data_IF_881589077881
#
_entry.id   IF_881589077881
#
_cell.length_a   1.000
_cell.length_b   1.000
_cell.length_c   1.000
_cell.angle_alpha   90.00
_cell.angle_beta   90.00
_cell.angle_gamma   90.00
#
_symmetry.space_group_name_H-M   'P 1'
#
loop_
_entity.id
_entity.type
_entity.pdbx_description
1 polymer ?
#
# COMPACT_ATOMS: atom_id res chain seq x y z
N UNK A 1 10.34 7.28 -23.61
CA UNK A 1 11.96 7.96 -23.46
C UNK A 1 12.81 6.88 -22.46
N UNK A 2 14.00 6.51 -23.18
CA UNK A 2 14.74 5.85 -22.34
C UNK A 2 15.01 6.06 -21.27
N UNK A 3 15.62 5.24 -20.30
CA UNK A 3 15.89 5.39 -18.85
C UNK A 3 17.96 5.82 -19.16
N UNK A 4 18.29 5.79 -20.07
CA UNK A 4 19.95 6.51 -20.17
C UNK A 4 19.83 7.52 -21.00
N UNK A 5 18.76 8.08 -21.44
CA UNK A 5 18.82 9.65 -21.65
C UNK A 5 18.73 10.61 -20.74
N UNK A 6 17.68 10.30 -19.57
CA UNK A 6 17.61 10.84 -18.47
C UNK A 6 18.38 10.59 -17.41
N UNK A 7 19.76 9.67 -17.13
CA UNK A 7 20.53 9.40 -16.64
C UNK A 7 22.05 10.29 -17.38
N UNK A 8 21.79 10.63 -18.34
CA UNK A 8 23.09 11.73 -19.05
C UNK A 8 22.73 13.09 -18.83
N UNK A 9 21.52 13.48 -18.32
CA UNK A 9 20.20 14.75 -18.19
C UNK A 9 21.15 15.49 -16.92
N UNK A 10 21.26 14.43 -15.80
CA UNK A 10 21.32 14.37 -14.57
C UNK A 10 23.25 14.62 -14.34
N UNK A 11 23.80 13.87 -15.08
CA UNK A 11 25.56 14.33 -15.24
C UNK A 11 26.35 16.14 -15.90
N UNK A 12 25.18 16.42 -16.19
CA UNK A 12 25.26 18.23 -16.53
C UNK A 12 25.09 19.22 -15.72
N UNK A 13 24.40 18.81 -14.64
CA UNK A 13 23.92 19.90 -13.65
C UNK A 13 25.38 20.18 -12.31
N UNK A 14 26.06 21.56 -12.94
CA UNK A 14 27.29 21.66 -12.03
C UNK A 14 26.70 22.10 -10.80
N UNK A 15 26.91 21.75 -9.31
CA UNK A 15 27.09 22.59 -8.30
C UNK A 15 25.81 23.27 -8.26
N UNK A 16 24.63 23.08 -8.43
CA UNK A 16 23.40 23.79 -7.18
C UNK A 16 23.54 23.23 -5.58
N UNK A 17 24.38 24.27 -5.38
CA UNK A 17 24.83 24.58 -3.91
C UNK A 17 23.66 24.56 -3.08
N UNK A 18 23.34 23.54 -2.16
CA UNK A 18 22.36 23.74 -1.21
C UNK A 18 22.85 24.71 -0.05
N UNK A 19 22.17 26.07 -0.72
CA UNK A 19 21.99 27.00 0.00
C UNK A 19 20.28 27.15 0.77
N UNK A 20 20.25 26.04 0.94
CA UNK A 20 19.66 26.00 2.46
C UNK A 20 19.63 26.86 3.93
N UNK A 21 18.83 28.15 3.86
CA UNK A 21 19.27 28.80 5.05
C UNK A 21 19.46 28.26 6.37
N UNK A 22 20.23 28.80 7.24
CA UNK A 22 21.04 28.40 8.38
C UNK A 22 22.07 27.39 8.72
N UNK A 23 23.12 27.86 8.65
CA UNK A 23 24.17 26.90 9.00
C UNK A 23 24.52 26.04 9.66
N UNK A 24 23.81 24.89 9.88
CA UNK A 24 23.74 24.00 10.56
C UNK A 24 24.87 23.15 10.44
N UNK A 25 26.13 23.20 10.91
CA UNK A 25 27.14 22.14 10.39
C UNK A 25 26.36 20.70 10.19
N UNK A 26 26.66 19.94 9.22
CA UNK A 26 26.01 18.49 9.31
C UNK A 26 27.28 17.66 10.03
N UNK A 27 26.26 16.33 11.07
CA UNK A 27 26.49 15.66 12.11
C UNK A 27 26.87 14.36 11.35
N UNK A 28 27.14 14.38 10.15
CA UNK A 28 27.41 13.09 9.69
C UNK A 28 29.27 13.31 8.99
N UNK A 29 29.74 12.26 9.30
CA UNK A 29 31.09 12.11 8.63
C UNK A 29 31.44 10.85 8.13
N UNK A 30 32.00 10.81 6.75
CA UNK A 30 32.45 9.20 5.88
C UNK A 30 33.74 8.97 6.98
N UNK A 31 34.53 9.71 7.58
CA UNK A 31 35.30 9.12 8.13
C UNK A 31 35.01 7.84 9.43
N UNK A 32 33.29 8.31 9.85
CA UNK A 32 32.91 8.35 11.25
C UNK A 32 31.60 7.77 10.91
N UNK A 33 31.10 6.50 10.49
CA UNK A 33 29.84 6.64 9.88
C UNK A 33 28.50 6.40 10.72
N UNK A 34 28.00 7.06 10.65
CA UNK A 34 26.10 6.61 11.23
C UNK A 34 25.76 5.57 10.84
N UNK A 35 25.93 4.25 11.59
CA UNK A 35 24.92 3.32 12.06
C UNK A 35 23.51 3.25 11.71
N UNK A 36 22.61 3.11 10.83
CA UNK A 36 21.29 3.03 11.46
C UNK A 36 20.55 1.70 10.86
N UNK A 37 19.81 0.72 12.13
CA UNK A 37 19.25 -0.29 11.76
C UNK A 37 17.54 -0.05 11.37
N UNK A 38 17.65 -0.41 10.03
CA UNK A 38 16.29 -0.49 9.44
C UNK A 38 15.23 -1.79 9.59
N UNK A 39 13.98 -1.79 10.10
CA UNK A 39 13.18 -2.68 10.15
C UNK A 39 12.14 -2.51 9.00
N UNK A 40 11.81 -3.52 8.15
CA UNK A 40 10.72 -3.12 7.45
C UNK A 40 10.21 -3.95 6.35
N UNK A 41 8.62 -4.14 6.35
CA UNK A 41 8.26 -4.77 5.55
C UNK A 41 8.00 -4.97 3.98
N UNK A 42 9.01 -4.64 3.35
CA UNK A 42 8.91 -5.10 2.21
C UNK A 42 9.89 -5.60 1.37
N UNK A 43 10.06 -6.81 2.40
CA UNK A 43 11.36 -7.67 2.36
C UNK A 43 10.82 -9.42 2.00
N UNK A 44 9.32 -9.54 1.65
CA UNK A 44 9.12 -10.74 1.53
C UNK A 44 9.38 -11.91 0.62
N UNK A 45 10.07 -11.31 -0.27
CA UNK A 45 10.31 -11.70 -1.54
C UNK A 45 11.95 -11.44 -1.66
N UNK A 46 12.42 -12.82 -1.93
CA UNK A 46 13.74 -12.86 -2.31
C UNK A 46 14.82 -11.62 -3.21
N UNK A 47 14.15 -10.80 -4.21
CA UNK A 47 14.17 -9.95 -4.82
C UNK A 47 13.41 -8.86 -4.08
N UNK A 48 13.34 -8.63 -2.94
CA UNK A 48 12.90 -7.41 -2.66
C UNK A 48 13.41 -5.86 -3.06
N UNK A 49 12.72 -5.15 -4.08
CA UNK A 49 13.26 -4.18 -4.44
C UNK A 49 13.83 -3.04 -3.41
N UNK A 50 13.43 -3.07 -2.26
CA UNK A 50 13.57 -2.38 -1.24
C UNK A 50 14.86 -2.71 -1.12
N UNK A 51 15.10 -3.76 -0.54
CA UNK A 51 16.27 -4.23 -0.28
C UNK A 51 17.49 -3.73 -1.71
N UNK A 52 17.41 -4.01 -2.82
CA UNK A 52 17.98 -3.25 -3.68
C UNK A 52 18.22 -1.75 -4.01
N UNK A 53 17.24 -1.26 -3.46
CA UNK A 53 17.77 0.76 -3.08
C UNK A 53 18.53 0.70 -1.73
N UNK A 54 18.23 0.09 -1.15
CA UNK A 54 19.24 -0.39 0.59
C UNK A 54 20.39 -0.47 0.34
N UNK A 55 20.89 -1.26 -0.58
CA UNK A 55 22.52 -1.33 -1.38
C UNK A 55 22.70 -0.74 -2.18
N UNK A 56 22.26 -0.34 -2.97
CA UNK A 56 22.37 0.99 -3.69
C UNK A 56 22.43 2.30 -3.33
N UNK A 57 22.05 2.77 -1.97
CA UNK A 57 21.86 3.63 -0.81
C UNK A 57 23.50 3.62 -0.50
N UNK A 58 23.50 2.79 0.40
CA UNK A 58 24.77 2.36 1.07
C UNK A 58 25.95 2.42 -0.04
N UNK A 59 26.04 1.59 -1.05
CA UNK A 59 27.33 1.61 -2.19
C UNK A 59 27.56 3.50 -2.41
N UNK A 60 26.28 4.10 -2.49
CA UNK A 60 26.24 5.61 -3.23
C UNK A 60 26.35 6.89 -2.21
N UNK A 61 24.90 7.26 -1.81
CA UNK A 61 24.95 8.41 -0.73
C UNK A 61 25.29 8.19 0.32
N UNK A 62 24.97 6.82 0.95
CA UNK A 62 25.36 6.49 1.99
C UNK A 62 26.82 7.06 2.48
N UNK A 63 27.68 5.97 1.44
CA UNK A 63 29.23 6.02 1.53
C UNK A 63 29.76 7.40 1.70
N UNK A 64 29.20 8.29 0.58
CA UNK A 64 29.70 9.30 0.58
C UNK A 64 29.19 10.75 1.55
N UNK A 65 28.16 10.42 2.08
CA UNK A 65 27.98 10.77 3.64
C UNK A 65 28.41 10.46 4.88
N UNK A 66 28.36 9.22 4.75
CA UNK A 66 28.57 8.50 6.35
C UNK A 66 27.99 7.76 6.82
N UNK A 67 27.23 7.19 6.25
CA UNK A 67 25.66 6.46 6.62
C UNK A 67 25.65 5.31 5.84
N UNK A 68 25.61 3.80 6.94
CA UNK A 68 25.35 2.72 6.49
C UNK A 68 24.17 2.22 7.13
N UNK A 69 23.00 1.93 6.51
CA UNK A 69 21.82 1.01 6.62
C UNK A 69 22.07 -0.06 6.56
N UNK A 70 21.93 -1.03 7.93
CA UNK A 70 21.54 -2.37 8.20
C UNK A 70 20.11 -2.77 8.39
N UNK A 71 19.95 -4.28 7.77
CA UNK A 71 18.28 -4.16 7.32
C UNK A 71 17.95 -5.64 8.29
N UNK A 72 16.98 -5.18 8.69
CA UNK A 72 16.47 -6.62 9.10
C UNK A 72 14.69 -6.38 8.44
N UNK A 73 14.41 -7.56 7.97
CA UNK A 73 12.72 -7.43 7.33
C UNK A 73 12.41 -8.19 8.88
N UNK A 74 10.67 -7.50 8.15
CA UNK A 74 9.65 -8.11 9.02
C UNK A 74 8.45 -8.38 8.52
N UNK A 75 7.53 -9.03 9.10
CA UNK A 75 6.33 -9.49 8.42
C UNK A 75 5.21 -8.75 8.88
N UNK A 76 5.35 -7.55 10.11
CA UNK A 76 4.17 -7.28 10.66
C UNK A 76 4.72 -6.10 11.55
N UNK A 77 4.36 -4.95 10.94
CA UNK A 77 4.70 -3.28 11.49
C UNK A 77 4.32 -3.46 12.98
N UNK A 78 3.35 -3.91 13.68
CA UNK A 78 2.75 -4.28 15.32
C UNK A 78 3.89 -4.90 15.61
N UNK A 79 4.35 -5.46 14.99
CA UNK A 79 5.55 -5.99 16.14
C UNK A 79 6.45 -5.29 16.62
N UNK A 80 6.50 -4.20 16.44
CA UNK A 80 7.59 -3.54 17.12
C UNK A 80 6.99 -2.76 18.38
N UNK A 81 7.47 -3.22 19.21
CA UNK A 81 7.01 -3.11 20.67
C UNK A 81 8.71 -2.33 22.03
N UNK A 82 8.49 -1.60 22.68
CA UNK A 82 9.52 -1.22 23.47
C UNK A 82 9.84 -0.08 23.62
N UNK A 83 10.81 0.40 24.45
CA UNK A 83 11.35 2.06 24.52
C UNK A 83 12.55 2.54 23.69
N UNK A 84 12.20 3.72 23.61
CA UNK A 84 13.60 4.59 22.43
C UNK A 84 14.41 3.57 22.82
N UNK A 85 16.06 3.46 22.06
CA UNK A 85 17.20 3.46 22.31
C UNK A 85 17.41 2.19 22.74
N UNK A 86 16.34 1.22 23.44
CA UNK A 86 16.79 -0.66 23.85
C UNK A 86 17.36 -0.96 22.71
N UNK A 87 18.32 -1.69 22.94
CA UNK A 87 19.67 -2.26 21.84
C UNK A 87 18.78 -3.19 20.64
N UNK A 88 17.64 -3.79 21.23
CA UNK A 88 16.71 -4.95 19.62
C UNK A 88 15.83 -4.06 19.22
N UNK A 89 15.87 -2.79 19.43
CA UNK A 89 15.02 -1.64 18.66
C UNK A 89 15.40 -1.24 17.26
N UNK A 90 14.75 -0.94 15.80
CA UNK A 90 15.52 -0.13 15.17
C UNK A 90 15.39 1.12 15.36
N UNK A 91 16.64 2.02 14.60
CA UNK A 91 16.76 3.43 14.08
C UNK A 91 15.13 4.07 13.64
N UNK A 92 14.21 3.24 12.20
CA UNK A 92 14.25 3.28 11.54
C UNK A 92 13.11 2.19 11.11
N UNK A 93 11.60 2.35 10.73
CA UNK A 93 11.23 0.83 10.89
C UNK A 93 9.65 1.37 9.88
N UNK A 94 9.12 0.18 9.40
CA UNK A 94 7.49 0.84 8.53
C UNK A 94 6.83 0.43 10.05
N UNK A 95 5.63 1.21 9.94
CA UNK A 95 4.48 1.54 10.56
C UNK A 95 3.36 2.12 9.93
N UNK A 96 2.54 1.66 10.08
CA UNK A 96 1.05 2.16 9.97
C UNK A 96 0.69 3.32 11.61
N UNK A 97 -0.22 4.53 10.48
CA UNK A 97 -0.20 5.87 11.59
C UNK A 97 -0.72 4.98 12.97
N UNK A 98 -1.82 4.05 13.24
CA UNK A 98 -2.32 3.71 14.21
C UNK A 98 -1.00 2.95 15.19
N UNK A 99 0.05 1.91 14.46
CA UNK A 99 0.81 1.56 15.42
C UNK A 99 1.85 2.38 15.82
N UNK A 100 2.28 3.61 14.98
CA UNK A 100 2.81 5.20 15.49
C UNK A 100 2.37 5.51 16.55
N UNK A 101 1.05 5.73 16.51
CA UNK A 101 0.33 6.47 17.53
C UNK A 101 0.36 5.34 18.72
N UNK A 102 0.32 4.24 18.56
CA UNK A 102 0.66 3.15 19.93
C UNK A 102 1.58 3.22 21.04
N UNK A 103 2.97 3.74 19.78
CA UNK A 103 4.43 3.66 20.32
C UNK A 103 4.21 5.19 20.99
N UNK A 104 3.47 6.15 21.25
CA UNK A 104 3.94 7.47 21.76
C UNK A 104 4.61 8.26 20.53
N UNK A 105 3.87 9.17 20.30
CA UNK A 105 4.47 9.91 19.29
C UNK A 105 5.51 10.85 19.81
N UNK A 106 5.70 11.20 21.05
CA UNK A 106 6.85 11.39 21.87
C UNK A 106 8.06 11.11 21.66
N UNK A 107 7.75 9.61 21.86
CA UNK A 107 9.38 8.76 21.16
C UNK A 107 9.50 8.86 19.82
N UNK A 108 9.10 9.39 18.86
CA UNK A 108 9.26 9.54 17.12
C UNK A 108 9.75 10.70 17.14
N UNK A 109 10.91 10.56 15.76
CA UNK A 109 11.11 11.95 15.35
C UNK A 109 9.52 12.28 14.31
N UNK A 110 9.82 13.86 14.84
CA UNK A 110 9.40 14.60 13.79
C UNK A 110 9.95 15.04 12.85
N UNK A 111 9.14 14.78 11.72
CA UNK A 111 9.80 14.78 10.23
C UNK A 111 9.48 16.14 9.36
N UNK A 112 9.22 16.87 10.28
CA UNK A 112 8.51 19.06 9.79
C UNK A 112 9.91 19.31 10.60
N UNK A 113 10.77 18.87 11.46
CA UNK A 113 12.13 19.20 11.90
C UNK A 113 13.28 19.20 10.49
N UNK A 114 13.44 18.42 9.78
CA UNK A 114 13.68 17.96 8.79
C UNK A 114 13.53 17.96 7.12
N UNK A 115 12.35 18.18 7.00
CA UNK A 115 11.71 18.34 5.73
C UNK A 115 10.54 20.12 5.88
N UNK A 116 10.83 20.40 5.31
CA UNK A 116 9.91 21.54 4.80
C UNK A 116 8.52 21.62 4.55
N UNK A 117 7.53 22.49 4.60
CA UNK A 117 6.32 22.34 3.75
C UNK A 117 6.58 22.00 2.05
N UNK A 118 7.59 22.80 2.01
CA UNK A 118 7.56 23.00 0.43
C UNK A 118 8.10 21.54 0.10
N UNK A 119 8.83 20.49 0.72
CA UNK A 119 9.35 19.67 0.26
C UNK A 119 8.34 18.41 0.50
N UNK A 120 7.43 18.58 1.74
CA UNK A 120 6.30 17.82 1.80
C UNK A 120 5.04 18.00 0.66
N UNK A 121 5.12 19.36 -0.03
CA UNK A 121 4.34 19.55 -0.99
C UNK A 121 4.26 18.93 -2.22
N UNK A 122 5.48 18.19 -2.60
CA UNK A 122 5.94 17.38 -3.82
C UNK A 122 5.43 15.77 -3.44
N UNK A 123 5.03 15.74 -2.21
CA UNK A 123 4.17 14.39 -2.01
C UNK A 123 2.57 14.63 -2.09
N UNK A 124 1.70 13.43 -2.49
CA UNK A 124 0.70 13.16 -2.49
C UNK A 124 -0.45 13.52 -0.97
N UNK A 125 -1.14 14.59 -1.28
CA UNK A 125 -1.51 15.59 -0.36
C UNK A 125 -2.23 14.54 1.36
N UNK A 126 -3.06 12.83 0.84
CA UNK A 126 -3.54 12.74 1.68
C UNK A 126 -2.74 11.50 1.96
N UNK A 127 -1.36 11.23 1.30
CA UNK A 127 0.12 10.57 1.91
C UNK A 127 0.28 10.84 3.20
N UNK A 128 0.73 12.31 2.85
CA UNK A 128 1.08 13.25 4.03
C UNK A 128 0.27 13.29 5.63
N UNK A 129 -1.00 13.52 4.90
CA UNK A 129 -2.14 13.89 6.25
C UNK A 129 -2.12 12.46 6.82
N UNK A 130 -1.96 11.23 6.24
CA UNK A 130 -2.11 9.81 7.18
C UNK A 130 -0.85 9.83 7.92
N UNK A 131 0.22 10.43 8.02
CA UNK A 131 1.58 10.24 8.46
C UNK A 131 1.17 10.98 9.77
N UNK A 132 0.34 12.33 9.56
CA UNK A 132 0.15 13.65 10.98
C UNK A 132 -0.63 12.99 11.86
N UNK A 133 0.18 12.91 12.94
CA UNK A 133 -0.03 12.40 14.68
C UNK A 133 -0.42 13.80 15.39
N UNK A 134 -1.59 14.39 16.28
CA UNK A 134 -1.36 15.40 17.03
C UNK A 134 -0.60 16.39 16.43
N UNK A 135 -0.41 17.03 14.82
CA UNK A 135 0.18 17.81 14.66
C UNK A 135 1.79 17.21 14.20
N UNK A 136 1.99 16.38 14.34
CA UNK A 136 3.73 15.80 14.05
C UNK A 136 3.34 14.93 12.84
N UNK A 137 4.90 15.34 11.91
CA UNK A 137 4.62 14.61 10.74
C UNK A 137 5.48 13.71 11.46
N UNK A 138 4.73 12.16 11.66
CA UNK A 138 5.35 11.05 12.62
C UNK A 138 5.81 9.72 11.48
N UNK A 139 4.99 9.43 11.04
CA UNK A 139 5.13 8.58 9.61
C UNK A 139 5.17 9.34 8.04
N UNK A 140 6.38 9.06 7.90
CA UNK A 140 6.95 9.41 6.41
C UNK A 140 6.58 8.92 5.38
N UNK A 141 5.39 9.31 4.21
CA UNK A 141 5.26 8.64 3.22
C UNK A 141 6.14 8.20 2.16
N UNK A 142 6.11 6.75 1.97
CA UNK A 142 7.12 6.46 1.50
C UNK A 142 6.60 5.55 -0.04
N UNK A 143 6.04 4.72 0.27
CA UNK A 143 4.32 4.03 -0.30
C UNK A 143 3.19 3.97 0.08
N UNK A 144 2.52 3.78 -0.97
CA UNK A 144 0.74 3.72 0.15
C UNK A 144 0.43 3.00 -1.45
N UNK A 145 -0.58 1.80 -0.94
CA UNK A 145 -1.21 0.93 -1.69
C UNK A 145 -3.01 1.50 -1.81
N UNK A 146 -3.82 1.10 -2.37
CA UNK A 146 -5.23 1.36 -2.91
C UNK A 146 -5.61 -0.61 -3.24
N UNK A 147 -7.08 -0.06 -3.45
CA UNK A 147 -7.73 -1.45 -3.89
C UNK A 147 -8.12 -1.74 -4.99
N UNK A 148 -7.88 -2.78 -6.20
CA UNK A 148 -7.70 -2.64 -7.17
C UNK A 148 -8.63 -4.65 -7.29
N UNK A 149 -9.39 -4.29 -8.46
CA UNK A 149 -9.64 -5.80 -8.81
C UNK A 149 -8.91 -6.33 -9.69
N UNK A 150 -7.99 -7.99 -9.70
CA UNK A 150 -7.45 -8.85 -10.33
C UNK A 150 -8.07 -9.43 -11.14
N UNK A 151 -7.84 -10.05 -12.52
CA UNK A 151 -8.46 -10.64 -13.08
C UNK A 151 -7.86 -11.61 -13.80
N UNK A 152 -7.91 -12.64 -13.66
CA UNK A 152 -7.62 -13.59 -14.68
C UNK A 152 -7.64 -13.78 -16.71
N UNK A 153 -7.21 -13.21 -17.34
CA UNK A 153 -7.09 -12.91 -18.21
C UNK A 153 -7.61 -13.56 -19.22
N UNK A 154 -7.10 -14.92 -19.23
CA UNK A 154 -7.17 -15.73 -20.36
C UNK A 154 -8.63 -16.26 -20.27
N UNK A 155 -9.72 -16.75 -18.59
CA UNK A 155 -10.99 -17.34 -18.49
C UNK A 155 -11.96 -15.97 -18.27
N UNK A 156 -11.12 -14.40 -18.16
CA UNK A 156 -12.11 -13.40 -18.63
C UNK A 156 -12.71 -13.31 -20.40
N UNK A 157 -11.00 -13.64 -21.36
CA UNK A 157 -11.52 -13.31 -22.59
C UNK A 157 -12.50 -14.17 -23.13
N UNK A 158 -12.51 -15.83 -22.44
CA UNK A 158 -13.51 -16.64 -22.65
C UNK A 158 -15.27 -16.25 -21.64
N UNK A 159 -15.19 -16.04 -20.77
CA UNK A 159 -16.06 -15.46 -20.36
C UNK A 159 -16.74 -14.57 -21.41
N UNK A 160 -15.95 -13.35 -21.51
CA UNK A 160 -16.21 -11.98 -22.24
C UNK A 160 -16.88 -12.66 -24.03
N UNK A 161 -16.01 -13.75 -24.65
CA UNK A 161 -16.67 -14.06 -26.11
C UNK A 161 -17.61 -14.71 -25.76
N UNK A 162 -18.37 -15.55 -24.60
CA UNK A 162 -19.44 -16.32 -24.70
C UNK A 162 -20.62 -15.02 -24.12
N UNK A 163 -20.61 -14.58 -23.55
CA UNK A 163 -21.22 -13.18 -22.31
C UNK A 163 -21.87 -11.96 -23.49
N UNK A 164 -20.53 -11.46 -23.71
CA UNK A 164 -20.37 -10.39 -24.12
C UNK A 164 -20.21 -9.14 -22.35
N UNK A 165 -19.62 -9.52 -21.95
CA UNK A 165 -19.34 -8.89 -20.96
C UNK A 165 -17.87 -8.01 -20.99
N UNK A 166 -18.44 -6.69 -20.55
CA UNK A 166 -17.37 -5.63 -20.30
C UNK A 166 -16.66 -5.22 -19.63
N UNK A 167 -14.98 -5.27 -19.29
CA UNK A 167 -14.82 -4.47 -17.96
C UNK A 167 -14.94 -3.14 -17.17
N UNK A 168 -15.89 -2.55 -18.17
CA UNK A 168 -16.33 -1.28 -17.92
C UNK A 168 -17.32 -1.23 -17.01
N UNK A 169 -18.14 -2.48 -17.07
CA UNK A 169 -19.16 -3.02 -16.06
C UNK A 169 -18.66 -3.26 -14.87
N UNK A 170 -17.58 -3.15 -14.41
CA UNK A 170 -17.03 -3.19 -13.32
C UNK A 170 -16.84 -1.86 -12.25
N UNK A 171 -17.04 -0.83 -12.87
CA UNK A 171 -16.59 0.87 -12.18
C UNK A 171 -17.95 0.92 -11.44
N UNK A 172 -19.16 -0.23 -11.61
CA UNK A 172 -19.81 0.01 -10.71
C UNK A 172 -20.48 -0.92 -9.51
N UNK A 173 -20.22 -1.10 -8.12
CA UNK A 173 -21.10 -1.82 -7.69
C UNK A 173 -22.44 -2.83 -8.22
N UNK A 174 -23.50 -2.30 -8.55
CA UNK A 174 -24.23 -2.79 -8.73
C UNK A 174 -23.83 -3.47 -10.64
N UNK A 175 -22.88 -2.90 -11.47
CA UNK A 175 -22.04 -3.91 -12.43
C UNK A 175 -21.28 -5.00 -12.04
N UNK A 176 -20.97 -4.81 -10.72
CA UNK A 176 -19.82 -5.70 -10.44
C UNK A 176 -20.89 -7.19 -10.07
N UNK A 177 -21.79 -6.49 -9.09
CA UNK A 177 -22.96 -8.20 -8.62
C UNK A 177 -23.71 -8.85 -9.77
N UNK A 178 -23.74 -7.53 -10.90
CA UNK A 178 -24.64 -8.09 -12.38
C UNK A 178 -23.11 -8.85 -13.02
N UNK A 179 -22.24 -8.67 -13.28
CA UNK A 179 -21.36 -9.58 -13.38
C UNK A 179 -21.14 -10.55 -13.19
N UNK A 180 -20.99 -10.51 -11.67
CA UNK A 180 -20.89 -11.75 -10.43
C UNK A 180 -21.78 -12.48 -10.80
N UNK A 181 -23.03 -12.35 -11.18
CA UNK A 181 -24.40 -13.51 -11.22
C UNK A 181 -24.19 -14.28 -12.21
N UNK A 182 -23.82 -13.19 -13.25
CA UNK A 182 -23.67 -13.81 -14.99
C UNK A 182 -22.48 -14.49 -15.07
N UNK A 183 -20.93 -14.36 -14.44
CA UNK A 183 -20.06 -15.64 -14.30
C UNK A 183 -20.28 -16.83 -13.27
N UNK A 184 -21.60 -16.24 -12.62
CA UNK A 184 -21.64 -17.85 -11.24
C UNK A 184 -22.50 -19.00 -12.97
N UNK A 185 -22.98 -17.90 -13.12
CA UNK A 185 -24.40 -18.79 -14.48
C UNK A 185 -23.20 -19.62 -15.64
N UNK A 186 -22.69 -18.84 -16.39
CA UNK A 186 -21.93 -18.70 -16.91
C UNK A 186 -20.06 -20.17 -16.63
N UNK A 187 -19.75 -19.78 -15.58
CA UNK A 187 -19.08 -21.32 -14.75
C UNK A 187 -19.50 -22.41 -14.75
N UNK A 188 -21.03 -22.79 -14.60
CA UNK A 188 -21.52 -23.70 -13.22
C UNK A 188 -20.90 -23.40 -12.03
N UNK A 189 -21.74 -22.67 -11.50
CA UNK A 189 -21.79 -22.15 -9.72
C UNK A 189 -20.27 -21.75 -8.92
N UNK A 190 -19.04 -21.60 -10.08
CA UNK A 190 -17.83 -20.87 -9.80
C UNK A 190 -17.96 -18.86 -9.29
N UNK A 191 -17.63 -18.55 -8.26
CA UNK A 191 -17.62 -17.74 -7.73
C UNK A 191 -16.60 -16.93 -8.35
N UNK A 192 -17.19 -15.16 -8.87
CA UNK A 192 -16.75 -14.35 -9.57
C UNK A 192 -15.65 -13.61 -8.76
N UNK A 193 -15.71 -13.36 -8.07
CA UNK A 193 -14.56 -12.41 -6.69
C UNK A 193 -14.18 -13.51 -5.37
N UNK A 194 -13.31 -13.46 -5.26
CA UNK A 194 -12.55 -13.24 -3.74
C UNK A 194 -12.58 -11.99 -3.26
N UNK A 195 -13.11 -11.79 -2.40
CA UNK A 195 -13.18 -10.25 -1.82
C UNK A 195 -12.19 -10.66 -0.31
N UNK A 196 -10.51 -9.42 -0.42
CA UNK A 196 -9.87 -9.33 0.48
C UNK A 196 -10.59 -7.89 1.14
N UNK A 197 -11.10 -8.19 2.83
CA UNK A 197 -11.29 -6.90 3.79
C UNK A 197 -12.75 -6.41 3.16
N UNK A 198 -13.57 -7.77 3.45
CA UNK A 198 -15.22 -7.07 2.66
C UNK A 198 -16.01 -6.30 3.78
N UNK A 199 -15.70 -6.12 5.03
CA UNK A 199 -16.06 -4.81 5.50
C UNK A 199 -15.59 -3.58 5.21
N UNK A 200 -14.37 -3.23 4.85
CA UNK A 200 -13.94 -2.13 4.34
C UNK A 200 -14.68 -1.36 2.88
N UNK A 201 -14.75 -2.44 2.17
CA UNK A 201 -15.70 -2.45 0.88
C UNK A 201 -17.32 -2.12 0.37
N UNK A 202 -18.13 -2.84 2.39
CA UNK A 202 -19.36 -1.93 2.22
C UNK A 202 -18.97 -0.92 2.92
N UNK A 203 -18.05 -0.49 3.59
CA UNK A 203 -18.20 0.82 4.35
C UNK A 203 -17.91 2.01 3.04
N UNK A 204 -17.40 1.59 2.27
CA UNK A 204 -17.23 2.58 1.07
C UNK A 204 -18.04 2.74 0.12
N UNK A 205 -18.97 2.12 -0.16
CA UNK A 205 -20.05 1.67 -0.71
C UNK A 205 -21.01 2.36 0.01
N UNK A 206 -21.24 2.38 1.75
CA UNK A 206 -22.50 3.18 2.15
C UNK A 206 -22.01 5.06 2.25
N UNK A 207 -20.56 4.73 2.64
CA UNK A 207 -19.98 6.23 2.21
C UNK A 207 -20.49 7.34 1.52
N UNK A 208 -19.80 6.67 0.20
CA UNK A 208 -20.21 7.23 -1.19
C UNK A 208 -22.01 7.38 -1.11
N UNK A 209 -22.42 6.18 -0.83
CA UNK A 209 -23.95 6.31 -0.94
C UNK A 209 -24.54 7.51 -0.17
N UNK A 210 -23.97 8.56 0.87
CA UNK A 210 -24.32 9.14 1.48
C UNK A 210 -24.94 8.95 3.17
N UNK A 211 -24.08 7.76 3.53
CA UNK A 211 -24.63 7.22 4.77
C UNK A 211 -24.04 7.99 5.88
N UNK A 212 -23.22 9.18 5.92
CA UNK A 212 -23.04 9.69 6.94
C UNK A 212 -21.84 8.66 7.86
N UNK A 213 -22.30 9.18 9.27
CA UNK A 213 -21.54 8.55 10.26
C UNK A 213 -22.09 7.01 10.42
N UNK A 214 -20.84 5.86 10.79
CA UNK A 214 -21.20 4.25 10.11
C UNK A 214 -21.33 3.89 11.40
N UNK A 215 -20.41 4.50 12.66
CA UNK A 215 -20.13 4.31 14.08
C UNK A 215 -21.16 4.89 15.05
N UNK A 216 -21.15 3.62 15.90
CA UNK A 216 -21.99 4.32 17.61
C UNK A 216 -21.14 3.98 18.64
N UNK A 217 -20.42 4.90 19.13
CA UNK A 217 -18.70 4.26 19.46
C UNK A 217 -18.01 4.20 18.97
N UNK A 218 -17.69 2.42 19.22
CA UNK A 218 -16.63 1.60 18.67
C UNK A 218 -17.21 0.51 17.94
N UNK A 219 -18.80 0.38 17.99
CA UNK A 219 -19.71 -0.39 16.78
C UNK A 219 -20.26 0.06 15.30
N UNK A 220 -20.43 -0.61 14.76
CA UNK A 220 -21.39 -0.28 13.33
C UNK A 220 -22.74 0.18 13.94
N UNK A 221 -23.45 1.29 13.54
CA UNK A 221 -24.80 1.80 13.72
C UNK A 221 -25.27 0.70 12.86
N UNK A 222 -25.48 -0.58 13.10
CA UNK A 222 -26.85 -1.13 12.18
C UNK A 222 -28.37 -0.54 12.17
N UNK A 223 -28.53 0.65 11.98
CA UNK A 223 -29.76 1.17 12.20
C UNK A 223 -29.60 1.93 11.56
N UNK A 224 -27.90 2.35 10.94
CA UNK A 224 -27.90 3.35 9.43
C UNK A 224 -28.70 2.23 8.42
N UNK A 225 -29.68 2.97 7.57
CA UNK A 225 -30.08 2.42 6.50
C UNK A 225 -29.23 1.97 5.18
N UNK A 226 -28.83 3.38 5.20
CA UNK A 226 -27.75 3.08 3.78
C UNK A 226 -26.82 2.18 3.94
N UNK A 227 -26.28 2.36 5.55
CA UNK A 227 -25.04 0.94 5.40
C UNK A 227 -25.75 -0.25 5.64
N UNK A 228 -26.91 -0.56 6.04
CA UNK A 228 -27.34 -1.89 6.39
C UNK A 228 -28.05 -1.91 4.61
N UNK A 229 -28.13 -1.69 3.53
CA UNK A 229 -28.06 -1.84 1.80
C UNK A 229 -26.90 -2.33 1.34
N UNK A 230 -26.04 -1.48 1.60
CA UNK A 230 -24.82 -2.12 1.49
C UNK A 230 -24.62 -3.18 1.59
N UNK A 231 -24.53 -3.35 3.06
CA UNK A 231 -24.21 -4.96 4.01
C UNK A 231 -25.09 -5.93 3.41
N UNK A 232 -25.89 -5.76 3.23
CA UNK A 232 -27.47 -6.35 2.47
C UNK A 232 -26.94 -7.04 0.90
N UNK A 233 -26.11 -5.89 0.11
CA UNK A 233 -26.22 -6.20 -1.45
C UNK A 233 -24.93 -7.52 -1.03
N UNK A 234 -23.91 -7.19 -0.60
CA UNK A 234 -22.25 -8.12 -0.23
C UNK A 234 -22.92 -9.60 0.14
N UNK A 235 -23.86 -9.32 1.41
CA UNK A 235 -24.12 -10.48 1.83
C UNK A 235 -25.11 -11.19 1.27
N UNK A 236 -25.80 -10.84 0.17
CA UNK A 236 -26.85 -11.66 -0.74
C UNK A 236 -26.03 -12.47 -1.94
N UNK A 237 -25.08 -11.45 -2.60
CA UNK A 237 -24.14 -12.14 -3.21
C UNK A 237 -23.28 -12.83 -2.48
N UNK A 238 -22.46 -13.22 -1.21
CA UNK A 238 -22.23 -14.18 -0.58
C UNK A 238 -22.93 -15.34 -0.86
N UNK A 239 -24.18 -14.71 -0.22
CA UNK A 239 -24.90 -16.63 0.67
C UNK A 239 -25.16 -16.91 -1.54
N UNK A 240 -25.77 -16.17 -2.19
CA UNK A 240 -25.56 -16.87 -3.38
C UNK A 240 -24.71 -17.20 -4.16
N UNK A 241 -23.43 -16.77 -3.45
CA UNK A 241 -22.07 -18.11 -3.87
C UNK A 241 -21.76 -17.29 -5.42
N UNK A 242 -21.97 -15.88 -5.47
CA UNK A 242 -21.19 -15.02 -6.59
C UNK A 242 -20.18 -14.60 -6.31
N UNK A 243 -19.97 -14.13 -5.04
CA UNK A 243 -18.85 -13.80 -4.16
C UNK A 243 -17.96 -14.93 -3.27
N UNK A 244 -17.03 -14.52 -2.92
CA UNK A 244 -15.88 -15.57 -2.09
C UNK A 244 -15.23 -14.90 -1.21
N UNK A 245 -15.29 -15.44 0.19
CA UNK A 245 -14.54 -14.79 1.35
C UNK A 245 -13.77 -16.00 1.97
N UNK A 246 -12.59 -15.38 1.81
CA UNK A 246 -11.50 -16.73 2.61
C UNK A 246 -10.95 -16.43 3.60
N UNK A 247 -10.03 -17.20 4.19
CA UNK A 247 -9.04 -17.03 5.31
C UNK A 247 -7.26 -16.76 4.43
N UNK A 248 -7.80 -16.94 3.28
CA UNK A 248 -6.09 -16.77 2.74
C UNK A 248 -6.66 -15.62 1.69
N UNK A 249 -5.69 -14.85 1.03
CA UNK A 249 -5.92 -13.44 0.07
C UNK A 249 -6.17 -14.15 -1.35
N UNK A 250 -7.22 -13.06 -1.39
CA UNK A 250 -8.04 -13.20 -2.90
C UNK A 250 -6.68 -13.96 -4.14
N UNK A 251 -5.41 -13.62 -3.96
CA UNK A 251 -4.71 -13.87 -5.48
C UNK A 251 -4.50 -15.34 -5.48
N UNK A 252 -4.79 -16.23 -3.85
CA UNK A 252 -4.49 -17.39 -4.11
C UNK A 252 -5.84 -17.71 -5.04
N UNK A 253 -6.93 -17.55 -4.70
CA UNK A 253 -8.47 -18.24 -5.41
C UNK A 253 -8.36 -18.11 -6.98
N UNK A 254 -7.85 -16.84 -7.54
CA UNK A 254 -7.46 -16.82 -8.35
C UNK A 254 -6.44 -17.51 -9.45
N UNK A 255 -5.27 -17.24 -8.60
CA UNK A 255 -4.20 -18.03 -9.51
C UNK A 255 -3.74 -19.71 -9.08
N UNK A 256 -5.49 -20.31 -8.48
CA UNK A 256 -5.66 -22.09 -8.23
C UNK A 256 -6.29 -21.46 -9.40
N UNK A 257 -7.79 -20.54 -10.02
CA UNK A 257 -8.65 -20.77 -11.05
C UNK A 257 -10.07 -21.18 -10.23
N UNK A 258 -9.99 -20.78 -8.89
CA UNK A 258 -11.02 -20.91 -8.14
C UNK A 258 -11.85 -19.75 -8.69
N UNK A 259 -11.57 -18.50 -8.80
CA UNK A 259 -12.20 -17.49 -8.89
C UNK A 259 -11.91 -17.01 -10.12
N UNK A 260 -12.69 -15.96 -11.11
CA UNK A 260 -12.02 -15.62 -11.95
C UNK A 260 -11.45 -14.11 -11.45
N UNK A 261 -12.00 -13.71 -10.75
CA UNK A 261 -11.39 -12.24 -10.32
C UNK A 261 -10.89 -11.93 -8.57
N UNK A 262 -9.83 -11.46 -7.82
CA UNK A 262 -9.73 -11.04 -6.65
C UNK A 262 -9.75 -9.31 -6.37
N UNK A 263 -10.27 -9.04 -5.52
CA UNK A 263 -10.19 -7.71 -4.73
C UNK A 263 -9.86 -7.28 -3.78
N UNK A 264 -8.58 -7.01 -4.30
CA UNK A 264 -7.52 -6.67 -2.99
C UNK A 264 -6.74 -5.80 -3.12
N UNK A 265 -5.67 -5.67 -2.34
CA UNK A 265 -4.22 -4.40 -1.88
C UNK A 265 -3.59 -4.21 -3.80
N UNK A 266 -3.61 -3.51 -4.54
CA UNK A 266 -2.96 -3.43 -5.62
C UNK A 266 -1.22 -3.52 -5.02
N UNK A 267 -0.77 -3.66 -3.68
CA UNK A 267 0.69 -4.69 -3.81
C UNK A 267 0.67 -5.93 -3.39
N UNK A 268 -0.77 -6.74 -3.88
CA UNK A 268 -0.67 -7.69 -4.06
C UNK A 268 -0.12 -8.66 -5.69
N UNK A 269 -0.02 -7.49 -6.29
CA UNK A 269 0.45 -7.60 -7.92
C UNK A 269 1.59 -8.54 -7.76
N UNK A 270 2.92 -8.21 -6.64
CA UNK A 270 3.61 -8.80 -6.51
C UNK A 270 3.47 -10.76 -6.33
N UNK A 271 2.07 -11.04 -6.12
CA UNK A 271 1.84 -12.45 -5.75
C UNK A 271 1.50 -13.33 -6.63
N UNK A 272 0.71 -12.19 -8.10
CA UNK A 272 0.28 -12.94 -9.33
C UNK A 272 1.32 -13.58 -9.72
N UNK A 273 0.72 -14.21 -10.93
CA UNK A 273 1.84 -15.06 -12.19
C UNK A 273 1.30 -14.57 -13.41
N UNK A 274 2.14 -14.94 -14.29
CA UNK A 274 1.62 -15.46 -15.31
C UNK A 274 1.75 -16.87 -15.91
N UNK A 275 0.81 -17.38 -14.77
CA UNK A 275 -0.04 -18.56 -15.03
C UNK A 275 -1.02 -18.98 -13.99
N UNK A 276 -1.81 -19.78 -14.46
CA UNK A 276 -2.72 -20.36 -13.35
C UNK A 276 -2.34 -21.72 -13.13
N UNK A 277 -2.52 -22.69 -11.41
CA UNK A 277 -2.29 -23.89 -11.71
C UNK A 277 -4.01 -24.04 -11.21
N UNK A 278 -4.72 -24.85 -12.18
CA UNK A 278 -5.67 -26.01 -11.25
C UNK A 278 -5.58 -26.73 -10.86
N UNK A 279 -6.52 -27.09 -9.50
CA UNK A 279 -6.39 -28.35 -8.69
C UNK A 279 -5.76 -29.58 -9.49
N UNK A 280 -6.22 -30.44 -10.19
CA UNK A 280 -5.07 -31.60 -11.15
C UNK A 280 -4.20 -30.71 -11.20
N UNK A 281 -3.66 -30.08 -10.76
CA UNK A 281 -1.94 -29.77 -11.25
C UNK A 281 -1.75 -29.58 -12.50
N UNK A 282 -3.11 -29.20 -13.39
CA UNK A 282 -2.43 -28.21 -15.27
C UNK A 282 -2.82 -27.01 -14.85
N UNK A 283 -1.85 -26.69 -15.47
CA UNK A 283 -1.47 -24.82 -15.84
C UNK A 283 -1.90 -24.55 -16.76
N UNK A 284 -1.98 -23.39 -16.86
CA UNK A 284 -2.78 -22.12 -18.14
C UNK A 284 -2.32 -20.83 -17.81
N UNK A 285 -1.60 -20.48 -19.16
CA UNK A 285 -0.90 -19.40 -19.26
C UNK A 285 -1.66 -18.40 -19.12
N UNK A 286 -1.88 -17.05 -18.26
CA UNK A 286 -2.41 -15.83 -18.33
C UNK A 286 -1.96 -14.77 -18.06
N UNK A 287 -2.81 -13.55 -18.62
CA UNK A 287 -2.22 -11.76 -18.23
C UNK A 287 -2.94 -11.24 -17.24
N UNK A 288 -2.26 -10.94 -16.59
CA UNK A 288 -3.09 -10.18 -15.14
C UNK A 288 -3.76 -8.67 -15.73
N UNK A 289 -5.37 -9.02 -15.61
CA UNK A 289 -6.12 -7.61 -16.17
C UNK A 289 -6.38 -7.08 -15.15
N UNK A 290 -6.51 -5.70 -14.84
CA UNK A 290 -6.59 -4.96 -13.78
C UNK A 290 -7.84 -3.81 -14.08
N UNK A 291 -8.38 -3.96 -13.16
CA UNK A 291 -9.78 -2.58 -12.95
C UNK A 291 -9.53 -2.29 -11.85
N UNK A 292 -10.51 -1.05 -11.49
CA UNK A 292 -10.53 -0.03 -10.75
C UNK A 292 -11.60 -0.62 -9.21
N UNK A 293 -11.20 -0.11 -8.50
CA UNK A 293 -12.51 -0.58 -7.55
C UNK A 293 -13.54 -0.06 -8.00
N UNK A 294 -14.69 -0.43 -7.53
CA UNK A 294 -16.23 -0.42 -8.16
C UNK A 294 -16.42 0.83 -6.97
N UNK A 295 -17.01 1.49 -7.41
CA UNK A 295 -18.07 2.81 -6.94
C UNK A 295 -19.77 2.92 -7.15
N UNK A 296 -20.13 3.41 -5.69
CA UNK A 296 -21.63 3.63 -6.05
C UNK A 296 -21.96 4.34 -7.31
N UNK A 297 -22.93 4.17 -7.79
CA UNK A 297 -23.61 4.35 -8.76
C UNK A 297 -24.16 6.04 -8.95
N UNK A 298 -23.57 6.82 -9.64
CA UNK A 298 -23.70 7.70 -9.95
C UNK A 298 -22.48 8.82 -8.78
N UNK A 299 -22.16 8.78 -8.17
CA UNK A 299 -21.13 9.21 -6.92
C UNK A 299 -20.06 9.94 -7.76
N UNK A 300 -20.86 11.73 -7.39
CA UNK A 300 -19.51 12.47 -7.82
C UNK A 300 -18.01 12.58 -6.99
N UNK A 301 -17.64 11.84 -6.34
CA UNK A 301 -16.61 11.79 -5.53
C UNK A 301 -16.30 10.38 -5.49
N UNK A 302 -15.65 9.92 -6.07
CA UNK A 302 -15.61 8.37 -5.65
C UNK A 302 -14.46 8.14 -4.41
N UNK A 303 -14.47 7.27 -3.53
CA UNK A 303 -13.93 6.97 -2.86
C UNK A 303 -12.54 6.31 -2.73
N UNK A 304 -11.36 6.08 -2.83
CA UNK A 304 -10.34 5.56 -2.94
C UNK A 304 -9.15 5.41 -1.43
N UNK A 305 -9.64 4.13 -0.91
CA UNK A 305 -8.71 3.62 0.16
C UNK A 305 -7.23 3.98 -0.07
N UNK A 306 -6.63 4.68 0.83
CA UNK A 306 -5.14 4.06 1.10
C UNK A 306 -4.81 3.23 2.19
N UNK A 307 -4.09 2.56 2.25
CA UNK A 307 -3.38 1.90 3.02
C UNK A 307 -1.52 1.49 2.47
N UNK A 308 -1.45 0.52 3.41
CA UNK A 308 0.36 0.77 3.41
C UNK A 308 0.86 1.50 4.19
N UNK A 309 1.90 1.25 4.44
CA UNK A 309 3.25 1.72 5.91
C UNK A 309 4.09 3.12 5.03
N UNK A 310 4.25 3.63 6.07
CA UNK A 310 5.28 4.43 5.88
C UNK A 310 6.51 4.01 6.77
N UNK A 311 7.73 5.33 6.69
CA UNK A 311 8.79 5.02 7.54
C UNK A 311 8.66 5.92 8.52
N UNK A 312 8.85 5.37 10.26
CA UNK A 312 8.79 6.10 11.36
C UNK A 312 10.93 6.00 11.44
N UNK A 313 11.36 6.99 12.56
CA UNK A 313 12.13 6.65 13.46
C UNK A 313 12.12 6.69 15.19
N UNK A 314 12.63 6.41 15.76
CA UNK A 314 12.84 6.33 16.91
C UNK A 314 13.60 7.47 17.00
N UNK A 315 13.59 8.54 18.56
CA UNK A 315 14.07 9.39 18.50
C UNK A 315 14.74 9.19 19.67
N UNK A 316 16.55 9.38 19.13
CA UNK A 316 17.34 8.92 19.79
C UNK A 316 18.30 9.75 19.58
N UNK A 317 19.48 10.17 18.71
CA UNK A 317 20.39 11.53 18.75
C UNK A 317 19.95 12.25 17.41
N UNK A 318 20.32 13.42 17.38
CA UNK A 318 19.90 14.08 15.79
C UNK A 318 21.12 13.69 14.71
N UNK A 319 22.20 13.12 14.86
CA UNK A 319 22.82 12.64 13.74
C UNK A 319 22.20 11.70 13.04
N UNK A 320 21.36 10.60 14.24
CA UNK A 320 20.84 9.37 13.51
C UNK A 320 19.42 9.21 12.72
N UNK A 321 18.99 10.66 13.70
CA UNK A 321 17.52 11.52 12.71
C UNK A 321 18.03 12.36 11.12
N UNK A 322 19.38 13.23 11.44
CA UNK A 322 19.83 13.82 10.37
C UNK A 322 20.22 12.41 8.98
N UNK A 323 20.31 11.34 9.69
CA UNK A 323 21.13 10.73 9.15
C UNK A 323 20.15 9.64 8.10
N UNK A 324 18.92 9.29 8.91
CA UNK A 324 17.81 8.83 8.29
C UNK A 324 16.74 10.09 7.59
N UNK A 325 16.83 11.42 7.62
CA UNK A 325 16.35 12.37 7.23
C UNK A 325 17.29 12.26 5.58
N UNK A 326 18.21 12.03 5.23
CA UNK A 326 19.13 11.82 3.99
C UNK A 326 18.74 10.16 3.35
N UNK A 327 18.21 9.53 3.90
CA UNK A 327 17.85 8.48 3.23
C UNK A 327 16.48 8.35 3.18
N UNK A 328 15.84 9.29 3.68
CA UNK A 328 14.60 9.38 3.11
C UNK A 328 14.22 10.32 1.73
N UNK A 329 15.00 11.20 1.84
CA UNK A 329 14.88 12.35 0.62
C UNK A 329 15.46 10.95 -0.63
N UNK A 330 16.33 10.88 -0.34
CA UNK A 330 17.71 9.99 -1.40
C UNK A 330 16.20 8.58 -1.85
N UNK A 331 15.19 8.53 -0.97
CA UNK A 331 14.40 7.19 -1.33
C UNK A 331 13.51 7.39 -2.06
N UNK A 332 13.13 8.89 -1.81
CA UNK A 332 11.80 9.41 -2.69
C UNK A 332 11.92 10.16 -3.61
N UNK A 333 13.08 11.30 -3.79
CA UNK A 333 13.60 11.52 -5.23
C UNK A 333 14.37 11.22 -5.80
#
# INVERSE_FOLDING_TARGET
MERRTFLKLAALVPGLALAGCGGSKTLLSPKDPTMLSIWHVYGEQADSPMNRLLTEFNDTVGREKGILLNVTNMTNSAAIGGKPGALDLPDLFSAHSADASALGIENLVDWNDWFTAEDMAAYVPGFVQDGIIDGKQVVFPVSKSTQLIFLNGSQYARFAADTGAQLSTLATWDGFFEMAGAYRQWSQDKPFCALDYPLRLVELNALEQGSGELYKGSWYDLTNETFRTSWMEFARALVQGDILISDLYSNTQVMTGETLAGLGSSAAILYYNDFVTYPDNTTEPTDLLLAPLPHAAGTATPLMPQAGVGLCAFKTTDQKAEAAAVFLRWLTE
#
